data_IF_375843714288
#
_entry.id   IF_375843714288
#
_cell.length_a   1.000
_cell.length_b   1.000
_cell.length_c   1.000
_cell.angle_alpha   90.00
_cell.angle_beta   90.00
_cell.angle_gamma   90.00
#
_symmetry.space_group_name_H-M   'P 1'
#
loop_
_entity.id
_entity.type
_entity.pdbx_description
1 polymer ?
#
# COMPACT_ATOMS: atom_id res chain seq x y z
N UNK A 1 -22.58 7.52 11.04
CA UNK A 1 -21.91 5.91 10.91
C UNK A 1 -20.59 5.81 10.89
N UNK A 2 -20.68 4.75 11.38
CA UNK A 2 -19.19 4.10 12.16
C UNK A 2 -18.95 3.00 11.08
N UNK A 3 -17.05 3.18 10.51
CA UNK A 3 -16.62 2.29 9.52
C UNK A 3 -17.10 0.51 10.41
N UNK A 4 -16.74 0.33 12.03
CA UNK A 4 -17.79 -0.52 12.86
C UNK A 4 -18.79 -0.64 12.63
N UNK A 5 -19.79 -0.25 12.20
CA UNK A 5 -21.48 -0.51 12.23
C UNK A 5 -21.46 -1.13 10.34
N UNK A 6 -20.41 -0.54 9.22
CA UNK A 6 -20.57 -0.69 7.97
C UNK A 6 -20.39 -2.48 7.93
N UNK A 7 -18.84 -2.44 8.95
CA UNK A 7 -18.28 -3.88 9.35
C UNK A 7 -19.02 -4.87 9.41
N UNK A 8 -19.57 -4.65 10.43
CA UNK A 8 -20.50 -5.57 11.60
C UNK A 8 -22.04 -6.03 10.21
N UNK A 9 -21.92 -5.20 9.52
CA UNK A 9 -23.30 -5.03 8.82
C UNK A 9 -22.75 -6.47 7.50
N UNK A 10 -22.01 -6.16 7.61
CA UNK A 10 -21.10 -6.93 5.89
C UNK A 10 -20.65 -8.20 6.68
N UNK A 11 -20.26 -8.64 8.25
CA UNK A 11 -19.95 -10.02 8.34
C UNK A 11 -21.49 -10.59 8.82
N UNK A 12 -22.72 -9.74 9.14
CA UNK A 12 -23.51 -10.66 9.53
C UNK A 12 -24.12 -11.12 8.05
N UNK A 13 -24.37 -10.33 6.99
CA UNK A 13 -24.00 -11.16 5.93
C UNK A 13 -23.67 -12.52 5.25
N UNK A 14 -22.65 -12.00 5.54
CA UNK A 14 -21.61 -13.30 5.38
C UNK A 14 -22.17 -14.60 5.92
N UNK A 15 -22.33 -14.23 7.53
CA UNK A 15 -22.80 -15.50 7.95
C UNK A 15 -24.25 -15.95 7.88
N UNK A 16 -25.31 -15.18 7.65
CA UNK A 16 -26.28 -15.43 6.77
C UNK A 16 -26.40 -16.15 5.71
N UNK A 17 -25.39 -15.65 4.56
CA UNK A 17 -25.37 -16.44 3.42
C UNK A 17 -24.75 -17.70 3.62
N UNK A 18 -23.39 -18.11 4.74
CA UNK A 18 -23.00 -19.29 4.80
C UNK A 18 -24.16 -20.19 5.85
N UNK A 19 -24.79 -19.40 6.45
CA UNK A 19 -26.42 -20.34 6.54
C UNK A 19 -27.66 -20.80 6.02
N UNK A 20 -27.47 -19.77 4.66
CA UNK A 20 -28.29 -20.13 3.25
C UNK A 20 -27.72 -21.34 2.59
N UNK A 21 -26.64 -21.45 2.47
CA UNK A 21 -26.00 -22.50 1.69
C UNK A 21 -26.12 -23.90 1.72
N UNK A 22 -27.14 -23.89 2.65
CA UNK A 22 -28.46 -25.13 2.99
C UNK A 22 -29.82 -25.40 2.34
N UNK A 23 -29.90 -24.09 1.83
CA UNK A 23 -31.34 -23.18 1.11
C UNK A 23 -31.29 -23.49 0.13
N UNK A 24 -32.48 -23.87 -1.00
CA UNK A 24 -32.73 -24.20 -2.28
C UNK A 24 -32.66 -22.23 -2.91
N UNK A 25 -32.55 -21.24 -2.08
CA UNK A 25 -32.73 -20.08 -2.32
C UNK A 25 -31.21 -19.20 -2.55
N UNK A 26 -29.86 -20.40 -2.03
CA UNK A 26 -28.77 -19.92 -2.85
C UNK A 26 -28.59 -18.72 -3.50
N UNK A 27 -28.85 -19.28 -4.86
CA UNK A 27 -27.96 -18.28 -5.68
C UNK A 27 -28.48 -16.66 -6.25
N UNK A 28 -30.10 -16.81 -5.62
CA UNK A 28 -30.60 -15.03 -5.76
C UNK A 28 -29.71 -14.53 -4.55
N UNK A 29 -29.25 -15.13 -3.59
CA UNK A 29 -29.06 -14.27 -2.19
C UNK A 29 -27.37 -14.16 -2.86
N UNK A 30 -27.02 -14.72 -3.37
CA UNK A 30 -25.18 -14.70 -3.68
C UNK A 30 -24.83 -13.66 -4.75
N UNK A 31 -25.83 -13.46 -5.74
CA UNK A 31 -25.68 -12.86 -6.93
C UNK A 31 -25.87 -11.10 -6.01
N UNK A 32 -27.27 -11.30 -4.76
CA UNK A 32 -27.10 -9.61 -4.35
C UNK A 32 -25.79 -9.33 -3.92
N UNK A 33 -25.36 -10.43 -3.00
CA UNK A 33 -24.31 -10.25 -2.50
C UNK A 33 -23.05 -9.42 -3.17
N UNK A 34 -23.04 -10.21 -4.33
CA UNK A 34 -21.74 -9.51 -5.63
C UNK A 34 -22.46 -8.26 -6.14
N UNK A 35 -23.56 -7.94 -6.65
CA UNK A 35 -23.95 -6.42 -6.61
C UNK A 35 -23.25 -5.63 -5.95
N UNK A 36 -23.53 -5.90 -4.00
CA UNK A 36 -22.70 -4.69 -3.57
C UNK A 36 -21.36 -5.08 -3.12
N UNK A 37 -20.37 -5.56 -3.43
CA UNK A 37 -19.34 -6.02 -3.30
C UNK A 37 -18.17 -5.95 -4.19
N UNK A 38 -19.16 -5.87 -5.80
CA UNK A 38 -18.40 -6.24 -6.76
C UNK A 38 -17.85 -4.50 -7.47
N UNK A 39 -17.00 -3.90 -8.22
CA UNK A 39 -16.91 -2.26 -8.85
C UNK A 39 -16.26 -1.19 -7.93
N UNK A 40 -15.94 -0.30 -8.24
CA UNK A 40 -15.26 0.40 -8.24
C UNK A 40 -15.79 1.53 -6.68
N UNK A 41 -17.00 1.45 -6.45
CA UNK A 41 -17.79 1.64 -4.99
C UNK A 41 -18.11 -0.02 -4.44
N UNK A 42 -17.48 -0.87 -4.59
CA UNK A 42 -17.73 -2.40 -3.99
C UNK A 42 -17.24 -1.70 -2.40
N UNK A 43 -18.19 -2.88 -1.75
CA UNK A 43 -18.18 -2.24 0.13
C UNK A 43 -16.81 -2.65 0.70
N UNK A 44 -16.15 -3.38 0.05
CA UNK A 44 -14.97 -3.73 0.59
C UNK A 44 -13.74 -2.56 0.32
N UNK A 45 -13.85 -1.83 -0.96
CA UNK A 45 -13.11 -0.50 -1.38
C UNK A 45 -13.30 0.48 -0.27
N UNK A 46 -14.91 1.03 -0.29
CA UNK A 46 -15.26 1.89 0.59
C UNK A 46 -14.84 1.75 2.07
N UNK A 47 -15.21 0.71 2.82
CA UNK A 47 -14.26 0.44 3.92
C UNK A 47 -12.78 0.80 4.13
N UNK A 48 -12.14 -0.09 2.83
CA UNK A 48 -10.18 -0.06 3.08
C UNK A 48 -10.04 1.45 3.25
N UNK A 49 -10.80 2.12 2.31
CA UNK A 49 -10.75 3.38 1.68
C UNK A 49 -10.93 3.95 2.98
N UNK A 50 -11.86 3.90 3.29
CA UNK A 50 -12.55 4.54 4.89
C UNK A 50 -11.23 4.84 5.92
N UNK A 51 -10.93 3.02 6.43
CA UNK A 51 -9.83 2.92 7.56
C UNK A 51 -8.61 3.78 6.59
N UNK A 52 -7.77 3.88 5.73
CA UNK A 52 -7.38 4.84 5.23
C UNK A 52 -6.74 5.98 5.42
N UNK A 53 -8.09 6.44 5.30
CA UNK A 53 -8.63 8.53 5.33
C UNK A 53 -8.68 8.46 7.76
N UNK A 54 -8.66 7.09 7.93
CA UNK A 54 -8.69 7.10 9.40
C UNK A 54 -7.17 7.28 10.04
N UNK A 55 -6.68 6.59 9.19
CA UNK A 55 -5.16 6.25 9.70
C UNK A 55 -4.40 7.48 9.61
N UNK A 56 -4.30 8.03 8.19
CA UNK A 56 -4.18 9.25 7.84
C UNK A 56 -4.47 10.47 8.73
N UNK A 57 -5.51 10.93 8.94
CA UNK A 57 -5.73 11.47 10.11
C UNK A 57 -5.41 11.50 11.24
N UNK A 58 -5.24 10.24 11.92
CA UNK A 58 -4.82 9.67 13.05
C UNK A 58 -2.87 10.33 13.03
N UNK A 59 -2.52 10.18 11.99
CA UNK A 59 -1.03 10.34 11.89
C UNK A 59 -0.83 12.00 12.05
N UNK A 60 -1.25 12.72 10.98
CA UNK A 60 -1.31 14.60 11.26
C UNK A 60 -1.62 14.65 12.46
N UNK A 61 -3.29 14.30 13.57
CA UNK A 61 -2.99 14.27 15.10
C UNK A 61 -1.93 14.38 15.47
N UNK A 62 -1.23 13.61 15.42
CA UNK A 62 -0.12 12.94 16.39
C UNK A 62 0.90 13.68 16.22
N UNK A 63 1.24 14.38 14.66
CA UNK A 63 2.28 15.36 14.34
C UNK A 63 1.75 16.71 15.15
N UNK A 64 0.37 17.04 15.13
CA UNK A 64 0.11 18.47 15.32
C UNK A 64 0.39 18.43 16.94
N UNK A 65 -0.28 17.31 17.66
CA UNK A 65 0.04 17.16 19.29
C UNK A 65 1.78 16.97 19.37
N UNK A 66 2.63 16.50 18.94
CA UNK A 66 3.93 16.56 18.99
C UNK A 66 4.19 18.32 18.86
N UNK A 67 4.26 18.85 17.91
CA UNK A 67 4.39 20.38 17.61
C UNK A 67 4.22 20.75 18.87
N UNK A 68 2.75 20.83 19.31
CA UNK A 68 2.18 21.43 20.48
C UNK A 68 2.99 21.19 21.58
N UNK A 69 3.30 19.99 21.66
CA UNK A 69 4.22 19.03 23.27
C UNK A 69 5.83 20.74 22.69
N UNK A 70 6.11 20.70 22.36
CA UNK A 70 7.34 21.27 22.00
C UNK A 70 7.11 22.60 22.28
N UNK A 71 5.96 23.34 22.01
CA UNK A 71 6.04 24.83 22.34
C UNK A 71 5.80 24.99 23.83
N UNK A 72 5.09 24.36 24.62
CA UNK A 72 5.13 23.96 25.92
C UNK A 72 6.70 24.03 26.54
N UNK A 73 6.80 25.28 27.29
CA UNK A 73 7.93 24.62 28.04
C UNK A 73 7.66 24.04 29.28
N UNK A 74 8.25 23.35 29.38
CA UNK A 74 8.37 22.33 30.87
C UNK A 74 9.16 22.55 31.54
N UNK A 75 8.98 23.57 32.99
CA UNK A 75 9.93 24.44 34.25
C UNK A 75 11.14 23.43 34.53
N UNK A 76 11.13 22.51 34.42
CA UNK A 76 12.10 21.78 35.59
C UNK A 76 12.82 20.59 34.55
N UNK A 77 14.32 20.97 34.55
CA UNK A 77 14.81 19.91 34.21
C UNK A 77 16.58 20.01 34.31
N UNK A 78 17.28 19.98 34.97
CA UNK A 78 18.55 20.18 34.87
C UNK A 78 19.65 19.14 34.84
N UNK A 79 20.40 18.72 34.20
CA UNK A 79 21.82 17.92 34.35
C UNK A 79 21.31 16.01 34.96
N UNK A 80 21.50 15.25 34.15
CA UNK A 80 23.25 14.21 34.34
C UNK A 80 22.41 12.96 33.25
N UNK A 81 23.51 12.18 32.75
CA UNK A 81 23.92 11.11 31.93
C UNK A 81 24.47 9.86 32.60
N UNK A 82 24.39 8.63 32.47
CA UNK A 82 22.96 7.69 32.38
C UNK A 82 23.07 6.65 33.21
N UNK A 83 22.03 6.10 33.60
CA UNK A 83 21.92 4.88 33.83
C UNK A 83 21.36 4.01 33.35
N UNK A 84 20.95 2.73 33.37
CA UNK A 84 20.31 1.46 32.68
C UNK A 84 19.19 1.01 33.52
N UNK A 85 18.06 0.61 32.28
CA UNK A 85 16.97 0.05 32.69
C UNK A 85 16.11 0.20 34.01
N UNK A 86 14.83 0.11 32.88
CA UNK A 86 13.79 -0.73 33.24
C UNK A 86 12.34 -0.02 32.36
N UNK A 87 11.91 -0.24 31.22
CA UNK A 87 11.20 -0.57 30.17
C UNK A 87 9.88 -0.72 30.63
N UNK A 88 8.58 0.44 30.37
CA UNK A 88 6.75 0.39 30.52
C UNK A 88 7.11 -0.11 28.45
N UNK A 89 6.28 -1.21 28.43
CA UNK A 89 6.34 -1.56 27.38
C UNK A 89 5.34 -0.56 26.38
N UNK A 90 5.50 -0.19 24.69
CA UNK A 90 4.94 0.70 24.19
C UNK A 90 3.90 -0.34 23.42
N UNK A 91 2.36 0.41 22.99
CA UNK A 91 1.64 -0.24 22.35
C UNK A 91 1.96 -0.83 21.25
N UNK A 92 2.60 -1.75 20.93
CA UNK A 92 3.25 -2.50 19.50
C UNK A 92 2.12 -1.91 18.64
N UNK A 93 2.75 -0.55 17.90
CA UNK A 93 2.92 -0.17 16.52
C UNK A 93 3.47 -2.04 16.11
N UNK A 94 2.61 -2.54 14.69
CA UNK A 94 3.38 -3.05 14.06
C UNK A 94 4.63 -1.72 13.49
N UNK A 95 5.58 -1.94 14.13
CA UNK A 95 6.60 -1.38 13.96
C UNK A 95 7.04 -1.85 12.70
N UNK A 96 6.65 -1.06 11.22
CA UNK A 96 6.69 -2.17 10.01
C UNK A 96 8.69 -1.17 10.31
N UNK A 97 9.61 -1.71 11.19
CA UNK A 97 10.24 -2.54 10.28
C UNK A 97 10.52 -2.97 9.57
N UNK A 98 10.06 -2.23 8.29
CA UNK A 98 10.56 -2.85 6.94
C UNK A 98 11.44 -3.40 7.34
N UNK A 99 12.54 -4.28 6.95
CA UNK A 99 14.00 -4.72 7.16
C UNK A 99 14.43 -3.83 5.85
N UNK A 100 15.70 -3.34 6.52
CA UNK A 100 16.52 -2.45 5.20
C UNK A 100 16.39 -3.58 4.13
N UNK A 101 15.90 -4.21 3.67
CA UNK A 101 15.38 -4.61 2.30
C UNK A 101 16.09 -3.76 1.38
N UNK A 102 17.01 -3.77 0.89
CA UNK A 102 17.45 -3.22 -0.79
C UNK A 102 16.41 -3.41 -1.51
N UNK A 103 15.78 -2.36 -1.60
CA UNK A 103 14.61 -2.31 -2.67
C UNK A 103 15.23 -2.28 -3.69
N UNK A 104 15.35 -3.28 -4.94
CA UNK A 104 16.05 -3.47 -6.30
C UNK A 104 15.88 -1.64 -6.81
N UNK A 105 17.24 -1.43 -7.29
CA UNK A 105 16.77 -0.26 -7.49
C UNK A 105 16.60 -0.18 -9.72
N UNK A 106 15.73 0.67 -9.61
CA UNK A 106 15.01 0.27 -11.14
C UNK A 106 16.01 1.47 -11.98
N UNK A 107 16.99 1.47 -12.50
CA UNK A 107 17.37 2.12 -13.34
C UNK A 107 17.29 2.44 -15.18
N UNK A 108 15.68 2.15 -15.23
CA UNK A 108 15.37 1.70 -16.56
C UNK A 108 15.50 0.91 -17.60
N UNK A 109 15.91 0.28 -17.59
CA UNK A 109 16.44 -1.21 -17.88
C UNK A 109 14.77 -2.25 -18.31
N UNK A 110 14.19 -2.29 -19.44
CA UNK A 110 13.12 -3.01 -19.50
C UNK A 110 13.68 -4.48 -18.96
N UNK A 111 14.08 -4.84 -19.18
CA UNK A 111 14.85 -6.19 -18.61
C UNK A 111 14.61 -6.68 -17.63
N UNK A 112 14.62 -5.75 -16.64
CA UNK A 112 15.03 -5.70 -15.05
C UNK A 112 13.44 -5.11 -14.57
N UNK A 113 12.75 -4.70 -15.34
CA UNK A 113 11.16 -4.38 -14.35
C UNK A 113 10.58 -5.79 -14.38
N UNK A 114 10.63 -6.38 -14.98
CA UNK A 114 9.52 -7.63 -13.84
C UNK A 114 10.40 -8.33 -12.43
N UNK A 115 11.42 -8.21 -12.60
CA UNK A 115 12.29 -8.32 -11.32
C UNK A 115 11.70 -7.39 -10.27
N UNK A 116 12.18 -6.31 -10.73
CA UNK A 116 11.70 -5.02 -9.98
C UNK A 116 10.60 -4.79 -9.49
N UNK A 117 9.41 -4.74 -10.39
CA UNK A 117 8.45 -4.75 -10.12
C UNK A 117 7.13 -5.65 -8.84
N UNK A 118 7.93 -7.37 -9.42
CA UNK A 118 7.67 -8.01 -8.46
C UNK A 118 8.27 -7.78 -7.22
N UNK A 119 9.29 -7.62 -6.57
CA UNK A 119 10.39 -6.76 -5.73
C UNK A 119 9.06 -5.96 -5.47
N UNK A 120 8.93 -4.95 -5.45
CA UNK A 120 8.40 -3.76 -5.10
C UNK A 120 6.48 -4.15 -5.30
N UNK A 121 6.25 -4.92 -5.52
CA UNK A 121 5.09 -5.37 -5.45
C UNK A 121 4.87 -6.21 -4.21
N UNK A 122 5.43 -7.00 -4.17
CA UNK A 122 5.60 -7.89 -2.50
C UNK A 122 5.75 -6.72 -0.99
N UNK A 123 6.84 -6.11 -1.51
CA UNK A 123 7.11 -5.40 -0.72
C UNK A 123 6.23 -3.63 -0.05
N UNK A 124 5.91 -3.03 -1.34
CA UNK A 124 5.34 -1.70 -0.68
C UNK A 124 4.04 -1.93 -1.26
N UNK A 125 4.05 -2.17 -2.63
CA UNK A 125 2.46 -2.49 -3.09
C UNK A 125 1.03 -3.12 -2.35
N UNK A 126 1.52 -4.15 -2.37
CA UNK A 126 0.57 -4.96 -1.47
C UNK A 126 0.77 -4.73 -0.10
N UNK A 127 1.52 -4.01 0.72
CA UNK A 127 1.57 -3.72 2.40
C UNK A 127 0.43 -2.49 2.47
N UNK A 128 -0.42 -2.23 3.55
CA UNK A 128 -1.48 -1.39 4.27
C UNK A 128 -0.73 -0.02 4.06
N UNK A 129 0.07 0.71 3.35
CA UNK A 129 0.73 1.85 3.61
C UNK A 129 -0.05 3.13 2.70
N UNK A 130 0.25 4.13 2.90
CA UNK A 130 -0.38 5.63 2.26
C UNK A 130 0.06 5.58 1.13
N UNK A 131 -0.57 5.63 0.10
CA UNK A 131 -0.13 6.14 -1.24
C UNK A 131 1.01 6.89 -1.36
N UNK A 132 0.73 8.24 -1.00
CA UNK A 132 1.85 8.95 -1.16
C UNK A 132 3.06 8.66 -0.14
N UNK A 133 3.34 7.56 0.75
CA UNK A 133 4.54 6.66 1.32
C UNK A 133 4.59 5.27 -0.23
N UNK A 134 4.08 5.01 -0.27
CA UNK A 134 4.17 4.21 -1.70
C UNK A 134 4.62 5.28 -2.74
N UNK A 135 4.50 6.12 -2.74
CA UNK A 135 5.09 7.26 -4.13
C UNK A 135 6.47 7.27 -3.90
N UNK A 136 6.85 7.48 -2.88
CA UNK A 136 7.84 8.29 -1.99
C UNK A 136 9.52 6.72 -2.71
N UNK A 137 8.53 5.47 -1.79
CA UNK A 137 9.37 4.40 -1.48
C UNK A 137 9.61 4.25 -3.58
N UNK A 138 8.56 4.19 -4.03
CA UNK A 138 9.07 4.13 -5.58
C UNK A 138 9.72 4.81 -6.76
N UNK A 139 9.52 6.48 -6.08
CA UNK A 139 10.90 7.50 -6.50
C UNK A 139 12.03 6.88 -5.78
N UNK A 140 12.23 6.79 -4.73
CA UNK A 140 13.31 6.20 -3.99
C UNK A 140 14.44 5.06 -4.74
N UNK A 141 13.21 4.05 -5.45
CA UNK A 141 14.05 2.89 -5.90
C UNK A 141 14.42 3.13 -7.71
N UNK A 142 13.93 4.89 -8.44
CA UNK A 142 14.14 4.96 -10.05
C UNK A 142 15.66 5.51 -9.43
N UNK A 143 15.86 5.44 -10.78
CA UNK A 143 17.35 5.72 -11.05
C UNK A 143 17.58 6.19 -12.25
N UNK A 144 18.17 6.97 -12.94
CA UNK A 144 18.58 7.03 -14.52
C UNK A 144 17.64 7.36 -15.42
N UNK A 145 17.10 6.61 -15.96
CA UNK A 145 15.78 6.68 -17.36
C UNK A 145 14.62 6.48 -16.82
N UNK A 146 14.39 5.73 -15.70
CA UNK A 146 12.99 5.82 -15.09
C UNK A 146 12.88 6.88 -13.87
N UNK A 147 13.82 7.49 -13.44
CA UNK A 147 13.66 9.04 -12.85
C UNK A 147 13.37 9.77 -13.88
N UNK A 148 13.89 9.95 -14.45
CA UNK A 148 13.71 11.14 -15.40
C UNK A 148 12.29 10.57 -16.33
N UNK A 149 11.62 9.93 -16.04
CA UNK A 149 10.29 9.71 -16.67
C UNK A 149 9.62 9.85 -15.83
N UNK A 150 9.93 9.95 -14.34
CA UNK A 150 9.20 10.16 -13.43
C UNK A 150 8.83 11.92 -12.57
N UNK A 151 9.84 12.69 -13.16
CA UNK A 151 10.27 14.07 -13.02
C UNK A 151 9.53 14.92 -13.00
N UNK A 152 8.43 14.98 -13.92
CA UNK A 152 7.24 15.95 -14.00
C UNK A 152 6.16 15.53 -13.11
N UNK A 153 6.10 14.35 -12.18
CA UNK A 153 5.01 14.31 -11.53
C UNK A 153 5.58 14.91 -9.72
N UNK A 154 4.11 15.25 -9.30
CA UNK A 154 4.49 15.37 -8.13
C UNK A 154 4.37 14.74 -6.72
N UNK A 155 4.94 14.51 -6.16
CA UNK A 155 4.44 13.52 -4.89
C UNK A 155 3.23 13.95 -3.95
N UNK A 156 2.26 13.76 -4.54
CA UNK A 156 0.88 13.45 -4.06
C UNK A 156 0.31 11.94 -4.64
N UNK A 157 -0.57 11.77 -3.11
CA UNK A 157 -1.30 10.39 -3.22
C UNK A 157 -1.79 10.14 -4.52
N UNK A 158 -2.67 11.25 -5.31
CA UNK A 158 -3.01 11.19 -6.59
C UNK A 158 -2.42 10.45 -7.82
N UNK A 159 -1.14 10.83 -7.57
CA UNK A 159 -0.48 10.41 -8.77
C UNK A 159 0.53 9.43 -8.70
N UNK A 160 0.15 8.46 -7.64
CA UNK A 160 1.10 7.15 -7.32
C UNK A 160 0.34 6.45 -8.25
N UNK A 161 -0.90 6.03 -8.89
CA UNK A 161 -1.56 5.31 -9.43
C UNK A 161 -1.17 6.03 -11.19
N UNK A 162 -0.40 6.97 -11.22
CA UNK A 162 -0.66 7.71 -12.52
C UNK A 162 0.73 7.70 -13.00
N UNK A 163 2.05 7.01 -11.85
CA UNK A 163 3.29 7.20 -12.05
C UNK A 163 3.34 5.96 -12.39
N UNK A 164 2.89 4.92 -11.67
CA UNK A 164 2.70 3.35 -11.59
C UNK A 164 2.32 2.78 -12.83
N UNK A 165 1.28 3.50 -13.81
CA UNK A 165 0.78 3.02 -15.05
C UNK A 165 1.47 3.27 -16.20
N UNK A 166 2.16 4.30 -15.78
CA UNK A 166 3.21 5.42 -16.76
C UNK A 166 4.38 4.23 -16.84
N UNK A 167 5.04 4.00 -15.83
CA UNK A 167 6.21 2.96 -15.90
C UNK A 167 5.91 1.34 -16.22
N UNK A 168 4.82 0.82 -16.12
CA UNK A 168 4.74 -0.18 -16.28
C UNK A 168 4.08 -0.41 -17.85
N UNK A 169 3.74 0.70 -18.57
CA UNK A 169 3.92 0.84 -20.23
C UNK A 169 4.62 1.07 -20.64
N UNK A 170 5.92 2.28 -20.07
CA UNK A 170 6.90 2.79 -20.54
C UNK A 170 7.55 1.22 -20.20
N UNK A 171 8.25 0.42 -19.64
CA UNK A 171 9.24 -0.66 -18.98
C UNK A 171 8.39 -2.02 -18.99
N UNK A 172 7.34 -2.09 -18.60
CA UNK A 172 6.53 -3.76 -18.80
C UNK A 172 6.36 -4.57 -19.80
N UNK A 173 6.31 -3.95 -20.84
CA UNK A 173 5.88 -4.34 -22.27
C UNK A 173 6.98 -5.22 -22.35
N UNK A 174 7.02 -6.59 -22.24
CA UNK A 174 7.65 -8.28 -22.47
C UNK A 174 7.74 -8.06 -24.26
N UNK A 175 6.42 -7.77 -24.99
CA UNK A 175 6.71 -8.00 -26.37
C UNK A 175 7.90 -7.57 -27.05
N UNK A 176 8.91 -6.56 -26.54
CA UNK A 176 9.94 -6.28 -26.80
C UNK A 176 11.18 -7.37 -26.84
N UNK A 177 11.59 -8.22 -26.66
CA UNK A 177 12.27 -9.17 -27.17
C UNK A 177 12.43 -9.22 -28.34
N UNK A 178 13.91 -8.88 -29.12
CA UNK A 178 13.85 -9.72 -30.39
C UNK A 178 13.94 -11.22 -30.42
N UNK A 179 13.24 -12.05 -30.89
CA UNK A 179 13.14 -13.35 -31.06
C UNK A 179 14.69 -13.98 -31.33
N UNK A 180 15.27 -14.12 -30.73
CA UNK A 180 16.95 -14.84 -30.91
C UNK A 180 16.95 -16.35 -31.29
N UNK A 181 15.89 -16.97 -31.58
CA UNK A 181 16.15 -18.57 -31.49
C UNK A 181 15.10 -18.77 -32.76
N UNK A 182 15.16 -18.84 -33.86
CA UNK A 182 15.00 -19.97 -35.21
C UNK A 182 16.17 -19.83 -35.87
N UNK A 183 16.96 -20.66 -35.32
CA UNK A 183 17.87 -21.60 -36.01
C UNK A 183 17.69 -23.02 -36.28
N UNK A 184 16.76 -23.31 -37.74
CA UNK A 184 16.88 -24.88 -37.82
C UNK A 184 17.90 -25.44 -37.29
N UNK A 185 17.55 -26.58 -37.31
CA UNK A 185 18.24 -27.92 -37.29
C UNK A 185 17.19 -28.93 -37.65
N UNK A 186 16.94 -29.43 -38.72
CA UNK A 186 16.58 -30.60 -39.46
C UNK A 186 17.44 -31.50 -40.04
N UNK A 187 18.15 -32.65 -39.46
CA UNK A 187 17.75 -33.78 -40.63
C UNK A 187 16.82 -34.89 -40.22
#
# INVERSE_FOLDING_TARGET
>A
MCIQSLQEANDRWIDYLQRSLTTSRKKEEEEKYQEVTVGEQGIFILIHEAKEAVITLTIYQKEIDSEIQKLIPNPNQQHALPTEITKPNPPTYTNVNLPQLSLPVFNGDPRQWRGFWSSFNAAVHLQTIPKIQKLNYLISCLKGSALQAVRGFDIAPENYEVVRKLLTEKYGDSSRQPNYYTTNYNP
#
